data_IF_888273147765
#
_entry.id   IF_888273147765
#
_cell.length_a   1.000
_cell.length_b   1.000
_cell.length_c   1.000
_cell.angle_alpha   90.00
_cell.angle_beta   90.00
_cell.angle_gamma   90.00
#
_symmetry.space_group_name_H-M   'P 1'
#
loop_
_entity.id
_entity.type
_entity.pdbx_description
1 polymer ?
#
# COMPACT_ATOMS: atom_id res chain seq x y z
N UNK A 1 -6.04 -3.17 4.12
CA UNK A 1 -4.85 -2.00 3.02
C UNK A 1 -3.84 -2.10 3.05
N UNK A 2 -3.17 -2.86 2.50
CA UNK A 2 -1.39 -3.61 2.71
C UNK A 2 -0.42 -2.01 1.77
N UNK A 3 0.60 -2.32 1.96
CA UNK A 3 1.57 -1.35 1.47
C UNK A 3 2.70 -2.27 1.09
N UNK A 4 3.57 -1.79 0.22
CA UNK A 4 5.18 -2.19 -0.51
C UNK A 4 5.87 -2.32 0.52
N UNK A 5 6.07 -1.10 1.76
CA UNK A 5 6.86 -1.03 2.74
C UNK A 5 6.55 -2.28 3.60
N UNK A 6 5.62 -3.45 3.95
CA UNK A 6 5.19 -4.85 4.60
C UNK A 6 5.94 -5.65 4.12
N UNK A 7 6.95 -5.35 2.80
CA UNK A 7 7.74 -6.38 2.23
C UNK A 7 9.32 -5.53 2.21
N UNK A 8 9.71 -4.38 2.21
CA UNK A 8 10.49 -3.62 1.62
C UNK A 8 10.96 -2.54 2.67
N UNK A 9 11.87 -3.14 3.51
CA UNK A 9 12.99 -2.18 4.33
C UNK A 9 13.13 -0.80 3.54
N UNK A 10 12.84 0.26 4.39
CA UNK A 10 12.76 1.77 4.02
C UNK A 10 13.35 2.19 5.39
N UNK A 11 14.81 3.26 5.04
CA UNK A 11 15.36 3.69 6.19
C UNK A 11 14.24 5.11 6.43
N UNK A 12 14.49 4.90 8.01
CA UNK A 12 13.29 6.21 8.52
C UNK A 12 11.83 6.11 8.54
N UNK A 13 11.69 4.66 8.43
CA UNK A 13 10.06 3.93 8.43
C UNK A 13 10.19 2.26 8.98
N UNK A 14 10.62 2.57 10.36
CA UNK A 14 11.01 1.46 11.00
C UNK A 14 9.50 0.87 11.65
N UNK A 15 8.80 2.23 11.96
CA UNK A 15 7.82 1.91 12.73
C UNK A 15 6.61 1.57 11.50
N UNK A 16 6.31 2.29 10.74
CA UNK A 16 5.55 2.26 9.29
C UNK A 16 5.10 0.44 8.72
N UNK A 17 7.23 0.22 8.59
CA UNK A 17 6.98 -0.70 7.82
C UNK A 17 6.98 -2.21 8.65
N UNK A 18 6.82 -1.80 10.05
CA UNK A 18 6.76 -3.01 11.02
C UNK A 18 4.92 -3.14 11.26
N UNK A 19 4.40 -1.89 11.46
CA UNK A 19 3.00 -2.07 11.16
C UNK A 19 2.15 -2.87 9.76
N UNK A 20 2.86 -2.25 8.81
CA UNK A 20 2.15 -2.97 7.47
C UNK A 20 2.78 -3.78 7.48
N UNK A 21 3.67 -4.78 7.41
CA UNK A 21 4.11 -5.85 7.97
C UNK A 21 3.55 -6.76 8.75
N UNK A 22 3.11 -6.29 9.99
CA UNK A 22 2.05 -7.02 11.20
C UNK A 22 0.91 -7.36 10.76
N UNK A 23 0.13 -6.34 10.07
CA UNK A 23 -1.04 -6.17 9.00
C UNK A 23 -0.87 -7.41 8.38
N UNK A 24 0.02 -7.42 7.14
CA UNK A 24 -0.27 -8.74 6.40
C UNK A 24 -0.38 -10.44 7.41
N UNK A 25 0.79 -10.30 8.43
CA UNK A 25 0.81 -11.54 8.90
C UNK A 25 -0.21 -11.77 9.60
N UNK A 26 -1.08 -11.07 10.47
CA UNK A 26 -1.90 -10.85 10.76
C UNK A 26 -3.25 -11.55 9.93
N UNK A 27 -3.22 -10.88 8.61
CA UNK A 27 -4.40 -11.29 7.71
C UNK A 27 -4.47 -12.85 7.45
N UNK A 28 -2.75 -13.43 7.20
CA UNK A 28 -2.47 -14.12 7.22
C UNK A 28 -3.00 -15.49 8.12
N UNK A 29 -2.87 -15.09 9.39
CA UNK A 29 -3.53 -15.83 10.74
C UNK A 29 -4.88 -16.05 10.77
N UNK A 30 -5.71 -15.16 10.18
CA UNK A 30 -7.07 -14.91 9.95
C UNK A 30 -7.49 -15.77 9.28
N UNK A 31 -6.52 -16.00 7.94
CA UNK A 31 -6.94 -17.00 6.47
C UNK A 31 -7.17 -18.43 6.93
N UNK A 32 -6.11 -18.75 7.94
CA UNK A 32 -5.90 -20.00 8.63
C UNK A 32 -7.23 -20.43 9.66
N UNK A 33 -7.13 -19.06 10.70
CA UNK A 33 -8.36 -19.44 11.83
C UNK A 33 -9.85 -19.28 10.89
N UNK A 34 -10.11 -18.66 10.19
CA UNK A 34 -11.92 -18.09 9.32
C UNK A 34 -11.81 -18.58 7.98
N UNK A 35 -11.87 -19.82 7.47
CA UNK A 35 -11.66 -20.16 6.50
C UNK A 35 -13.34 -19.72 5.63
N UNK A 36 -14.13 -19.26 6.22
CA UNK A 36 -15.53 -18.62 5.72
C UNK A 36 -15.34 -17.67 5.22
N UNK A 37 -14.26 -16.56 5.76
CA UNK A 37 -14.38 -15.29 5.70
C UNK A 37 -13.05 -14.73 4.36
N UNK A 38 -13.59 -14.07 3.31
CA UNK A 38 -12.54 -13.83 2.24
C UNK A 38 -11.88 -12.44 2.86
N UNK A 39 -10.77 -12.62 2.95
CA UNK A 39 -9.73 -11.43 3.38
C UNK A 39 -8.32 -11.27 2.21
N UNK A 40 -8.73 -10.26 2.31
CA UNK A 40 -7.78 -10.06 1.36
C UNK A 40 -6.57 -8.54 1.35
N UNK A 41 -5.50 -8.80 1.52
CA UNK A 41 -4.51 -7.94 1.64
C UNK A 41 -3.57 -7.01 0.59
N UNK A 42 -4.15 -6.32 0.29
CA UNK A 42 -3.91 -5.72 -1.20
C UNK A 42 -3.17 -4.23 -0.66
N UNK A 43 -2.19 -4.02 -1.59
CA UNK A 43 -1.41 -2.85 -1.90
C UNK A 43 -1.98 -1.57 -2.96
N UNK A 44 -2.36 -0.17 -2.28
CA UNK A 44 -2.77 0.55 -3.36
C UNK A 44 -1.96 1.03 -4.34
N UNK A 45 -0.43 0.97 -4.06
CA UNK A 45 0.36 1.33 -5.47
C UNK A 45 0.64 2.99 -4.99
N UNK A 46 1.53 3.80 -5.44
CA UNK A 46 1.90 4.92 -5.66
C UNK A 46 0.81 5.96 -5.69
N UNK A 47 -0.18 6.49 -4.99
CA UNK A 47 -1.45 7.33 -5.12
C UNK A 47 -0.69 8.57 -4.54
N UNK A 48 -1.84 9.83 -5.36
CA UNK A 48 -1.40 11.01 -4.89
C UNK A 48 -2.30 11.38 -4.01
N UNK A 49 -2.30 11.49 -2.58
CA UNK A 49 -2.67 11.81 -1.21
C UNK A 49 -2.01 12.43 0.02
N UNK A 50 -2.90 13.41 0.54
CA UNK A 50 -1.59 14.06 1.85
C UNK A 50 -0.29 13.34 2.00
N UNK A 51 -0.36 12.37 2.29
CA UNK A 51 0.58 11.31 2.72
C UNK A 51 1.61 11.36 2.16
N UNK A 52 1.40 11.35 0.48
CA UNK A 52 2.33 11.74 -0.37
C UNK A 52 2.82 12.91 -0.12
N UNK A 53 2.23 14.17 -0.26
CA UNK A 53 2.38 15.51 -0.03
C UNK A 53 3.56 15.78 1.54
N UNK A 54 3.32 14.74 2.40
CA UNK A 54 3.99 15.22 3.52
C UNK A 54 5.12 14.39 3.19
N UNK A 55 5.73 12.99 2.83
CA UNK A 55 6.60 12.78 2.75
C UNK A 55 7.23 13.55 2.15
N UNK A 56 6.94 14.43 0.50
CA UNK A 56 8.18 15.06 0.27
C UNK A 56 8.88 16.23 0.97
N UNK A 57 7.57 16.77 1.97
CA UNK A 57 7.82 18.44 2.80
C UNK A 57 8.74 17.13 4.13
N UNK A 58 9.50 16.52 4.05
CA UNK A 58 10.01 15.28 5.67
C UNK A 58 11.61 16.19 5.29
N UNK A 59 12.38 15.39 6.59
CA UNK A 59 13.77 15.89 6.54
C UNK A 59 14.27 14.66 5.46
N UNK A 60 15.01 14.76 4.76
CA UNK A 60 16.50 14.27 4.19
C UNK A 60 17.28 13.24 4.78
N UNK A 61 17.63 13.78 5.85
CA UNK A 61 18.46 13.19 7.05
C UNK A 61 17.99 11.71 7.78
N UNK A 62 16.58 12.25 8.28
CA UNK A 62 15.77 11.39 8.50
C UNK A 62 15.18 10.34 7.63
N UNK A 63 14.86 10.55 6.34
CA UNK A 63 14.29 9.94 5.09
C UNK A 63 15.54 10.01 4.25
N UNK A 64 16.02 9.21 3.79
CA UNK A 64 17.33 9.45 3.13
C UNK A 64 16.67 8.63 1.55
N UNK A 65 15.64 8.43 1.34
CA UNK A 65 14.11 8.16 -0.02
C UNK A 65 14.22 9.44 -0.44
N UNK A 66 14.27 10.22 0.29
CA UNK A 66 13.32 11.71 -0.06
C UNK A 66 13.41 12.23 -1.50
N UNK A 67 14.50 12.11 -2.37
CA UNK A 67 14.49 12.45 -3.97
C UNK A 67 13.79 11.50 -4.33
N UNK A 68 13.43 10.21 -4.34
CA UNK A 68 12.99 9.42 -5.26
C UNK A 68 11.48 9.36 -5.10
N UNK A 69 11.24 9.51 -3.86
CA UNK A 69 9.46 10.30 -3.43
C UNK A 69 9.39 11.82 -4.11
N UNK A 70 10.11 12.48 -4.09
CA UNK A 70 9.89 13.86 -4.97
C UNK A 70 10.12 13.51 -6.81
N UNK A 71 10.85 12.17 -7.18
CA UNK A 71 10.62 12.22 -8.27
C UNK A 71 9.53 11.38 -8.81
N UNK A 72 8.94 10.77 -7.78
CA UNK A 72 8.07 9.90 -8.33
C UNK A 72 6.52 11.29 -8.51
N UNK A 73 6.25 12.06 -8.12
CA UNK A 73 5.54 12.96 -8.04
C UNK A 73 5.96 14.09 -9.53
N UNK A 74 7.02 13.87 -9.43
CA UNK A 74 7.64 15.43 -10.80
C UNK A 74 7.68 14.62 -11.84
N UNK A 75 7.57 13.30 -11.97
CA UNK A 75 7.26 12.32 -13.68
C UNK A 75 6.28 11.63 -13.89
N UNK A 76 4.93 12.36 -12.92
CA UNK A 76 3.73 11.81 -12.83
C UNK A 76 3.25 10.40 -12.29
N UNK A 77 4.06 9.66 -11.62
CA UNK A 77 4.00 8.00 -11.66
C UNK A 77 3.06 7.90 -10.20
N UNK A 78 2.23 9.01 -9.71
CA UNK A 78 1.47 8.98 -8.63
C UNK A 78 -0.12 8.70 -9.33
N UNK A 79 -0.92 7.60 -8.79
CA UNK A 79 -2.09 7.62 -9.63
C UNK A 79 -3.19 8.26 -8.62
N UNK A 80 -4.13 8.46 -9.44
CA UNK A 80 -5.14 9.43 -8.94
C UNK A 80 -6.05 8.29 -8.05
N UNK A 81 -6.16 8.94 -6.49
CA UNK A 81 -6.99 8.87 -5.50
C UNK A 81 -8.49 7.97 -5.77
N UNK A 82 -9.03 8.82 -6.89
CA UNK A 82 -10.45 8.21 -6.71
C UNK A 82 -10.70 7.31 -7.92
N UNK A 83 -9.30 7.13 -8.62
CA UNK A 83 -9.33 6.02 -9.67
C UNK A 83 -8.78 4.72 -8.89
N UNK A 84 -8.00 5.01 -7.86
CA UNK A 84 -7.75 3.53 -7.04
C UNK A 84 -9.07 3.63 -6.53
N UNK A 85 -9.60 4.31 -5.31
CA UNK A 85 -10.42 4.08 -4.73
C UNK A 85 -12.09 3.10 -5.70
N UNK A 86 -11.97 3.63 -6.88
CA UNK A 86 -12.51 2.72 -7.59
C UNK A 86 -12.77 0.97 -8.06
N UNK A 87 -11.41 0.97 -8.51
CA UNK A 87 -10.88 -0.03 -8.66
C UNK A 87 -10.73 -1.29 -7.17
N UNK A 88 -10.89 -0.13 -5.73
CA UNK A 88 -10.80 -1.14 -4.72
C UNK A 88 -12.84 -1.38 -4.30
N UNK A 89 -13.97 -0.61 -4.41
CA UNK A 89 -14.75 -0.96 -4.64
C UNK A 89 -15.25 -2.00 -5.45
N UNK A 90 -15.05 -2.03 -6.79
CA UNK A 90 -15.00 -3.36 -7.67
C UNK A 90 -14.29 -4.55 -7.31
N UNK A 91 -13.36 -4.73 -6.38
CA UNK A 91 -12.70 -6.10 -5.47
C UNK A 91 -13.84 -5.99 -4.81
N UNK A 92 -14.40 -4.87 -4.05
CA UNK A 92 -14.86 -5.49 -2.70
C UNK A 92 -16.33 -6.02 -3.68
N UNK A 93 -17.07 -5.15 -4.45
CA UNK A 93 -17.99 -6.31 -5.21
C UNK A 93 -18.17 -7.69 -5.62
N UNK A 94 -16.95 -8.30 -5.92
CA UNK A 94 -16.78 -9.10 -6.78
C UNK A 94 -15.27 -9.94 -5.74
N UNK A 95 -15.11 -10.02 -4.64
CA UNK A 95 -13.97 -10.46 -4.03
C UNK A 95 -13.16 -11.58 -4.17
N UNK A 96 -14.37 -12.38 -4.84
CA UNK A 96 -13.58 -14.05 -5.16
C UNK A 96 -13.00 -13.86 -6.71
N UNK A 97 -13.26 -12.86 -7.69
CA UNK A 97 -12.41 -12.70 -8.62
C UNK A 97 -10.66 -12.31 -8.46
N UNK A 98 -10.70 -11.58 -6.92
CA UNK A 98 -9.09 -11.19 -6.84
C UNK A 98 -8.49 -12.08 -6.02
N UNK A 99 -8.70 -13.40 -5.44
CA UNK A 99 -7.78 -13.82 -4.70
C UNK A 99 -6.79 -13.85 -4.55
N UNK A 100 -5.91 -13.98 -5.44
CA UNK A 100 -4.47 -13.65 -5.78
C UNK A 100 -3.72 -12.33 -6.16
N UNK A 101 -4.67 -11.42 -5.61
CA UNK A 101 -4.42 -9.56 -6.47
C UNK A 101 -3.43 -9.33 -4.79
N UNK A 102 -2.57 -8.44 -5.08
CA UNK A 102 -1.40 -7.74 -4.20
C UNK A 102 -1.51 -6.82 -4.63
N UNK A 103 -1.29 -5.80 -5.56
CA UNK A 103 -1.44 -4.98 -5.78
C UNK A 103 -2.81 -4.25 -6.88
N UNK A 104 -3.50 -3.34 -6.18
CA UNK A 104 -4.49 -2.10 -7.21
C UNK A 104 -4.01 -2.06 -8.61
N UNK A 105 -2.65 -1.73 -8.74
CA UNK A 105 -2.45 -1.14 -10.26
C UNK A 105 -1.99 -2.47 -10.98
N UNK A 106 -2.38 -4.23 -10.36
CA UNK A 106 -2.11 -5.06 -11.22
C UNK A 106 -3.70 -5.26 -11.93
N UNK A 107 -4.65 -4.22 -11.81
CA UNK A 107 -5.75 -4.63 -12.41
C UNK A 107 -5.77 -3.77 -13.79
#
# INVERSE_FOLDING_TARGET
>A
MSSGAAHTAIEGWSTYCSSKAGLDMLNKCIDMEYQDIINLSIAPGKVDTPMQNDIRFADEKAFPRLKEFQKYYKDGELADAKEVASKYIMILQNPKKFLELNRVSDI
#
